data_IF_494819392262
#
_entry.id   IF_494819392262
#
_cell.length_a   1.000
_cell.length_b   1.000
_cell.length_c   1.000
_cell.angle_alpha   90.00
_cell.angle_beta   90.00
_cell.angle_gamma   90.00
#
_symmetry.space_group_name_H-M   'P 1'
#
loop_
_entity.id
_entity.type
_entity.pdbx_description
1 polymer ?
#
# COMPACT_ATOMS: atom_id res chain seq x y z
N UNK A 1 -0.82 -3.19 -22.72
CA UNK A 1 -0.27 -4.63 -22.54
C UNK A 1 -1.24 -5.12 -20.99
N UNK A 2 -1.47 -6.22 -20.68
CA UNK A 2 -1.96 -7.15 -19.39
C UNK A 2 -1.06 -7.59 -18.92
N UNK A 3 -1.22 -7.43 -17.69
CA UNK A 3 -0.39 -8.02 -16.25
C UNK A 3 -1.30 -9.59 -15.73
N UNK A 4 -1.04 -10.12 -15.69
CA UNK A 4 -1.89 -11.53 -14.67
C UNK A 4 -0.78 -11.87 -14.13
N UNK A 5 -1.80 -12.01 -12.74
CA UNK A 5 -0.83 -12.65 -11.61
C UNK A 5 -1.21 -14.34 -11.53
N UNK A 6 -0.28 -15.20 -11.42
CA UNK A 6 -0.80 -17.00 -11.27
C UNK A 6 0.19 -17.01 -9.98
N UNK A 7 -0.90 -17.56 -9.17
CA UNK A 7 0.08 -18.17 -8.30
C UNK A 7 -0.47 -20.10 -8.32
N UNK A 8 0.75 -20.20 -8.44
CA UNK A 8 0.86 -21.78 -8.60
C UNK A 8 1.57 -22.53 -7.11
N UNK A 9 0.76 -22.79 -6.52
CA UNK A 9 1.57 -23.34 -5.37
C UNK A 9 1.46 -24.84 -5.48
N UNK A 10 1.02 -25.57 -6.34
CA UNK A 10 1.02 -26.88 -6.99
C UNK A 10 2.11 -27.40 -7.57
N UNK A 11 1.92 -25.93 -8.19
CA UNK A 11 3.37 -26.70 -9.94
C UNK A 11 2.80 -27.51 -10.68
N UNK A 12 1.69 -27.23 -10.95
CA UNK A 12 1.02 -27.95 -11.81
C UNK A 12 1.33 -27.64 -12.76
N UNK A 13 1.54 -28.57 -13.58
CA UNK A 13 2.61 -28.36 -14.92
C UNK A 13 0.88 -28.65 -15.97
N UNK A 14 1.10 -28.02 -17.47
CA UNK A 14 0.49 -28.27 -18.65
C UNK A 14 -1.20 -27.53 -18.78
N UNK A 15 -1.23 -26.54 -17.34
CA UNK A 15 -2.21 -25.53 -17.45
C UNK A 15 -2.52 -24.58 -17.97
N UNK A 16 -3.44 -24.62 -19.07
CA UNK A 16 -3.67 -23.71 -20.12
C UNK A 16 -4.99 -22.60 -19.78
N UNK A 17 -4.66 -21.34 -19.65
CA UNK A 17 -5.47 -20.32 -18.98
C UNK A 17 -5.80 -19.59 -20.61
N UNK A 18 -7.06 -18.90 -20.57
CA UNK A 18 -7.18 -17.94 -21.62
C UNK A 18 -8.09 -16.68 -20.74
N UNK A 19 -7.55 -16.49 -19.68
CA UNK A 19 -8.12 -15.29 -18.67
C UNK A 19 -7.79 -14.05 -19.37
N UNK A 20 -8.43 -12.99 -19.30
CA UNK A 20 -7.86 -11.78 -19.80
C UNK A 20 -9.33 -10.20 -19.29
N UNK A 21 -9.28 -9.21 -20.43
CA UNK A 21 -9.93 -8.25 -19.26
C UNK A 21 -10.70 -7.51 -20.90
N UNK A 22 -12.23 -7.55 -20.62
CA UNK A 22 -12.56 -6.94 -21.60
C UNK A 22 -12.78 -5.40 -21.67
N UNK A 23 -12.80 -4.38 -22.69
CA UNK A 23 -13.19 -3.07 -22.58
C UNK A 23 -13.95 -2.92 -23.58
N UNK A 24 -14.86 -1.78 -22.76
CA UNK A 24 -16.19 -1.51 -23.54
C UNK A 24 -15.51 0.24 -23.75
N UNK A 25 -15.62 0.59 -24.65
CA UNK A 25 -14.96 1.43 -25.67
C UNK A 25 -16.27 2.49 -26.25
N UNK A 26 -16.35 3.57 -25.66
CA UNK A 26 -16.97 4.89 -26.52
C UNK A 26 -16.80 5.34 -27.82
N UNK A 27 -17.67 5.83 -28.83
CA UNK A 27 -17.49 6.44 -29.72
C UNK A 27 -16.95 8.05 -30.12
N UNK A 28 -17.10 8.82 -28.55
CA UNK A 28 -16.82 9.68 -28.38
C UNK A 28 -15.99 10.29 -26.78
N UNK A 29 -14.96 11.22 -26.86
CA UNK A 29 -14.10 11.30 -26.21
C UNK A 29 -15.15 11.97 -24.70
N UNK A 30 -15.05 11.51 -23.68
CA UNK A 30 -15.03 12.14 -22.24
C UNK A 30 -14.80 13.48 -21.91
N UNK A 31 -15.02 14.11 -21.44
CA UNK A 31 -14.63 15.51 -20.81
C UNK A 31 -13.11 15.57 -20.28
N UNK A 32 -12.88 14.62 -19.34
CA UNK A 32 -12.03 14.23 -18.57
C UNK A 32 -11.53 12.77 -18.74
N UNK A 33 -10.11 12.72 -18.95
CA UNK A 33 -9.62 11.61 -18.74
C UNK A 33 -9.09 11.18 -17.12
N UNK A 34 -8.95 9.90 -17.15
CA UNK A 34 -8.49 9.75 -15.76
C UNK A 34 -7.28 8.68 -15.36
N UNK A 35 -6.64 9.03 -14.87
CA UNK A 35 -5.27 8.59 -13.91
C UNK A 35 -5.29 8.12 -13.03
N UNK A 36 -4.60 7.44 -12.31
CA UNK A 36 -3.72 6.65 -11.24
C UNK A 36 -2.94 7.66 -10.14
N UNK A 37 -2.92 7.60 -9.25
CA UNK A 37 -2.04 8.20 -8.08
C UNK A 37 -1.63 7.07 -7.06
N UNK A 38 -0.68 6.54 -6.67
CA UNK A 38 -0.43 5.75 -5.93
C UNK A 38 0.30 6.25 -4.29
N UNK A 39 -0.06 6.09 -3.63
CA UNK A 39 0.31 6.29 -2.07
C UNK A 39 1.12 5.11 -1.15
N UNK A 40 1.74 5.09 -0.51
CA UNK A 40 2.39 4.09 0.64
C UNK A 40 3.92 3.68 0.20
N UNK A 41 4.19 2.75 0.52
CA UNK A 41 5.69 2.37 0.51
C UNK A 41 6.24 1.45 -0.62
N UNK A 42 7.42 1.77 -1.13
CA UNK A 42 7.89 1.06 -2.11
C UNK A 42 7.73 -0.70 -1.72
N UNK A 43 7.89 -1.69 -2.54
CA UNK A 43 7.82 -3.20 -1.75
C UNK A 43 9.22 -3.47 -2.34
N UNK A 44 9.79 -3.36 -1.49
CA UNK A 44 10.72 -3.77 -0.78
C UNK A 44 11.67 -4.23 0.66
N UNK A 45 12.67 -4.72 0.75
CA UNK A 45 13.16 -4.99 2.54
C UNK A 45 13.18 -4.05 3.23
N UNK A 46 14.02 -3.11 2.46
CA UNK A 46 14.31 -1.28 2.75
C UNK A 46 12.61 -0.88 3.20
N UNK A 47 11.84 -1.13 2.57
CA UNK A 47 10.58 -0.56 3.13
C UNK A 47 9.75 -1.06 4.04
N UNK A 48 9.78 -2.40 3.99
CA UNK A 48 8.92 -3.40 5.09
C UNK A 48 9.54 -4.39 5.26
N UNK A 49 10.05 -4.29 6.59
CA UNK A 49 9.73 -5.30 7.94
C UNK A 49 9.36 -5.50 8.88
N UNK A 50 8.02 -6.84 8.71
CA UNK A 50 7.73 -6.61 10.02
C UNK A 50 7.47 -7.50 10.38
N UNK A 51 8.10 -7.52 11.77
CA UNK A 51 8.47 -8.55 12.98
C UNK A 51 7.27 -10.21 12.75
N UNK A 52 7.91 -10.94 13.53
CA UNK A 52 7.01 -11.93 13.44
C UNK A 52 6.10 -12.13 15.09
N UNK A 53 5.00 -12.41 15.26
CA UNK A 53 4.67 -12.29 16.59
C UNK A 53 3.68 -10.77 16.83
N UNK A 54 3.87 -9.91 16.04
CA UNK A 54 3.15 -8.98 16.26
C UNK A 54 1.47 -8.87 15.93
N UNK A 55 0.92 -8.44 17.35
CA UNK A 55 -0.92 -8.20 16.86
C UNK A 55 -1.17 -7.24 15.66
N UNK A 56 -0.40 -6.04 16.15
CA UNK A 56 -0.53 -5.05 14.98
C UNK A 56 1.38 -4.54 15.14
N UNK A 57 0.92 -4.31 13.67
CA UNK A 57 2.53 -3.62 13.32
C UNK A 57 1.93 -2.38 12.50
N UNK A 58 2.12 -1.06 12.50
CA UNK A 58 2.22 -0.09 11.80
C UNK A 58 3.27 0.81 10.75
N UNK A 59 3.29 0.43 9.88
CA UNK A 59 3.80 1.42 8.77
C UNK A 59 3.15 2.59 8.35
N UNK A 60 3.59 3.62 8.31
CA UNK A 60 3.46 5.12 8.30
C UNK A 60 4.37 5.01 6.62
N UNK A 61 3.36 5.69 6.00
CA UNK A 61 3.56 6.85 4.88
C UNK A 61 3.50 8.27 4.69
N UNK A 62 4.07 8.89 4.42
CA UNK A 62 4.05 10.36 4.21
C UNK A 62 4.15 11.18 2.69
N UNK A 63 3.39 11.56 2.22
CA UNK A 63 3.86 12.53 0.96
C UNK A 63 3.54 14.39 1.46
N UNK A 64 4.49 14.65 0.84
CA UNK A 64 5.08 16.10 1.74
C UNK A 64 3.83 16.97 0.49
N UNK A 65 3.56 18.18 0.79
CA UNK A 65 2.95 19.30 0.25
C UNK A 65 3.98 19.50 -1.32
N UNK A 66 4.91 19.81 -1.03
CA UNK A 66 6.13 19.59 -2.56
C UNK A 66 5.50 18.48 -3.38
N UNK A 67 4.52 17.79 -3.48
CA UNK A 67 4.37 16.79 -3.99
C UNK A 67 3.34 16.71 -4.97
N UNK A 68 2.55 17.50 -4.76
CA UNK A 68 1.35 18.43 -4.99
C UNK A 68 1.53 19.68 -5.42
N UNK A 69 2.62 20.21 -5.46
CA UNK A 69 2.73 21.89 -5.65
C UNK A 69 2.37 22.01 -7.46
N UNK A 70 2.76 21.01 -8.08
CA UNK A 70 2.73 21.24 -9.47
C UNK A 70 1.27 20.61 -10.06
N UNK A 71 0.11 20.67 -9.47
CA UNK A 71 -0.99 20.25 -9.65
C UNK A 71 -1.88 21.42 -10.00
N UNK A 72 -2.92 21.09 -11.23
CA UNK A 72 -3.96 22.43 -11.47
C UNK A 72 -4.20 23.46 -10.30
N UNK A 73 -4.15 24.46 -10.50
CA UNK A 73 -4.83 25.51 -9.35
C UNK A 73 -6.23 24.83 -9.51
N UNK A 74 -6.83 24.62 -10.33
CA UNK A 74 -7.99 24.46 -9.65
C UNK A 74 -8.58 22.77 -9.26
N UNK A 75 -6.99 21.97 -8.76
CA UNK A 75 -7.34 20.74 -8.34
C UNK A 75 -7.54 19.81 -8.88
N UNK A 76 -7.45 18.49 -8.54
CA UNK A 76 -7.58 17.35 -9.76
C UNK A 76 -9.00 16.67 -7.99
N UNK A 77 -10.08 15.72 -8.70
CA UNK A 77 -10.94 15.09 -7.80
C UNK A 77 -10.77 13.49 -8.05
N UNK A 78 -10.45 13.28 -6.56
CA UNK A 78 -10.38 11.72 -6.41
C UNK A 78 -11.78 10.82 -6.67
N UNK A 79 -11.58 9.80 -7.48
CA UNK A 79 -13.12 9.39 -7.37
C UNK A 79 -13.06 7.83 -7.27
N UNK A 80 -11.73 7.11 -6.97
CA UNK A 80 -12.38 5.26 -6.57
C UNK A 80 -11.08 4.74 -5.92
N UNK A 81 -10.68 4.29 -4.61
CA UNK A 81 -9.58 3.88 -3.96
C UNK A 81 -9.53 2.50 -4.08
N UNK A 82 -8.54 2.13 -4.20
CA UNK A 82 -8.17 0.50 -4.59
C UNK A 82 -6.92 0.49 -3.27
N UNK A 83 -7.25 -0.23 -2.43
CA UNK A 83 -6.20 -0.36 -1.04
C UNK A 83 -5.34 -1.88 -1.39
N UNK A 84 -3.91 -1.62 -1.09
CA UNK A 84 -3.16 -3.22 -1.31
C UNK A 84 -2.61 -3.27 -0.20
N UNK A 85 -2.62 -4.86 0.35
CA UNK A 85 -1.40 -5.73 1.16
C UNK A 85 -1.25 -6.79 0.74
N UNK A 86 -0.86 -7.88 1.41
CA UNK A 86 -0.95 -9.26 0.96
C UNK A 86 -1.53 -9.74 2.38
N UNK A 87 -1.39 -10.73 2.21
CA UNK A 87 -1.86 -12.11 3.58
C UNK A 87 -1.94 -11.00 5.07
N UNK A 88 -0.99 -10.46 5.60
CA UNK A 88 -0.68 -9.89 6.84
C UNK A 88 -1.21 -8.57 7.27
N UNK A 89 -2.03 -7.94 6.09
CA UNK A 89 -2.33 -6.45 5.90
C UNK A 89 -4.10 -6.52 6.56
N UNK A 90 -4.51 -5.90 7.70
CA UNK A 90 -5.81 -6.00 8.71
C UNK A 90 -6.36 -4.57 8.39
N UNK A 91 -5.66 -3.44 7.97
CA UNK A 91 -6.28 -2.55 7.77
C UNK A 91 -5.24 -1.17 7.06
N UNK A 92 -5.95 -0.87 5.84
CA UNK A 92 -5.20 0.69 5.35
C UNK A 92 -5.86 2.01 5.06
N UNK A 93 -5.30 2.95 5.47
CA UNK A 93 -5.77 4.42 5.56
C UNK A 93 -5.40 5.40 4.48
N UNK A 94 -5.75 6.43 3.91
CA UNK A 94 -5.40 7.19 3.38
C UNK A 94 -5.94 8.62 3.88
N UNK A 95 -5.15 9.76 4.58
CA UNK A 95 -5.61 10.59 5.20
C UNK A 95 -5.47 11.99 4.00
N UNK A 96 -6.18 13.19 3.73
CA UNK A 96 -5.63 14.24 3.22
C UNK A 96 -5.04 14.79 4.27
N UNK A 97 -3.90 15.78 4.04
CA UNK A 97 -3.82 16.48 5.43
C UNK A 97 -3.65 17.99 3.93
N UNK A 98 -3.78 19.22 5.16
CA UNK A 98 -4.41 20.43 4.54
C UNK A 98 -3.94 21.25 5.99
N UNK A 99 -2.91 22.76 5.23
CA UNK A 99 -2.68 23.46 6.18
C UNK A 99 -2.12 22.93 7.58
N UNK A 100 -1.22 21.31 7.64
CA UNK A 100 -0.69 20.71 9.07
C UNK A 100 -1.88 20.11 9.66
N UNK A 101 -3.14 19.90 9.64
CA UNK A 101 -4.52 19.37 9.91
C UNK A 101 -4.97 18.14 8.81
N UNK A 102 -5.57 17.04 9.29
CA UNK A 102 -6.02 15.94 8.85
C UNK A 102 -7.61 16.40 8.44
N UNK A 103 -7.72 16.63 6.88
CA UNK A 103 -9.29 17.41 6.74
C UNK A 103 -10.23 15.84 6.73
N UNK A 104 -9.97 14.77 6.23
CA UNK A 104 -10.58 13.69 5.51
C UNK A 104 -9.52 12.47 5.53
N UNK A 105 -10.17 11.31 5.35
CA UNK A 105 -9.93 10.32 4.87
C UNK A 105 -10.09 10.27 3.48
N UNK A 106 -9.19 10.20 2.85
CA UNK A 106 -9.23 9.73 0.62
C UNK A 106 -10.08 8.62 1.00
N UNK A 107 -9.85 7.15 1.43
CA UNK A 107 -10.40 5.84 2.03
C UNK A 107 -9.97 5.43 3.54
N UNK A 108 -10.90 4.92 3.80
CA UNK A 108 -10.28 4.13 5.37
C UNK A 108 -11.02 2.72 4.92
N UNK A 109 -9.97 1.51 4.91
CA UNK A 109 -10.55 0.65 5.08
C UNK A 109 -10.10 -0.75 6.34
N UNK A 110 -10.78 -0.07 7.40
CA UNK A 110 -10.73 -0.23 8.79
C UNK A 110 -10.35 -1.75 8.75
N UNK A 111 -11.21 -3.16 7.80
CA UNK A 111 -11.18 -4.32 8.09
C UNK A 111 -10.69 -4.58 6.63
N UNK A 112 -9.59 -4.64 6.16
CA UNK A 112 -9.06 -4.72 4.94
C UNK A 112 -8.86 -6.41 5.15
N UNK A 113 -9.20 -6.90 3.95
CA UNK A 113 -9.10 -8.05 3.40
C UNK A 113 -8.65 -8.77 2.30
N UNK A 114 -7.04 -8.85 2.11
CA UNK A 114 -6.27 -9.50 1.03
C UNK A 114 -7.43 -10.17 0.01
N UNK A 115 -8.42 -11.15 0.23
CA UNK A 115 -9.31 -11.73 -0.95
C UNK A 115 -10.35 -10.61 -1.28
N UNK A 116 -10.56 -9.09 -0.87
CA UNK A 116 -11.16 -8.62 -1.52
C UNK A 116 -10.72 -7.16 -1.55
N UNK A 117 -10.16 -7.40 -3.09
CA UNK A 117 -9.33 -6.12 -4.01
C UNK A 117 -10.24 -5.69 -4.97
N UNK A 118 -11.15 -4.68 -4.76
CA UNK A 118 -11.89 -3.94 -5.47
C UNK A 118 -11.51 -2.57 -5.97
N UNK A 119 -11.62 -1.63 -6.82
CA UNK A 119 -11.46 -0.47 -6.92
C UNK A 119 -12.99 -0.12 -6.21
N UNK A 120 -12.95 0.67 -5.37
CA UNK A 120 -13.76 1.43 -4.14
C UNK A 120 -14.63 2.85 -5.13
N UNK A 121 -15.50 2.78 -5.75
CA UNK A 121 -16.15 4.11 -5.97
C UNK A 121 -15.93 4.66 -4.49
N UNK A 122 -16.27 6.12 -5.31
CA UNK A 122 -16.23 7.30 -3.72
C UNK A 122 -17.34 7.45 -4.01
N UNK A 123 -18.35 7.89 -3.07
CA UNK A 123 -19.81 8.47 -3.59
C UNK A 123 -19.51 10.10 -3.58
N UNK A 124 -18.67 10.69 -3.11
CA UNK A 124 -18.53 12.00 -3.53
C UNK A 124 -17.20 11.89 -4.11
N UNK A 125 -16.64 12.90 -5.16
CA UNK A 125 -15.19 13.18 -5.39
C UNK A 125 -15.09 13.95 -4.91
N UNK A 126 -13.37 13.30 -4.06
CA UNK A 126 -13.02 14.33 -2.63
C UNK A 126 -11.71 15.10 -3.65
N UNK A 127 -11.85 16.56 -3.70
CA UNK A 127 -10.56 17.48 -4.09
C UNK A 127 -9.52 17.70 -3.31
N UNK A 128 -8.75 17.57 -4.26
CA UNK A 128 -7.30 17.59 -3.92
C UNK A 128 -6.69 18.76 -4.48
N UNK A 129 -6.05 19.73 -3.40
CA UNK A 129 -5.45 20.71 -4.48
C UNK A 129 -3.72 21.28 -4.13
N UNK A 130 -3.12 22.15 -5.18
CA UNK A 130 -1.40 21.96 -4.81
C UNK A 130 -1.73 22.48 -3.33
N UNK A 131 -0.26 21.98 -2.69
CA UNK A 131 0.05 22.32 -1.37
C UNK A 131 -0.44 21.49 -0.27
N UNK A 132 -1.46 20.23 -0.58
CA UNK A 132 -1.88 19.12 0.09
C UNK A 132 -1.18 18.13 0.13
N UNK A 133 -1.41 17.94 1.50
CA UNK A 133 -0.30 16.12 1.68
C UNK A 133 -1.02 15.48 2.04
N UNK A 134 0.01 14.35 2.20
CA UNK A 134 -0.88 12.79 2.68
C UNK A 134 -0.07 12.35 3.54
N UNK A 135 -0.89 11.39 4.48
CA UNK A 135 -0.62 10.14 5.05
C UNK A 135 -1.14 8.98 4.93
N UNK A 136 -0.47 8.16 4.85
CA UNK A 136 -0.96 6.95 4.01
C UNK A 136 -0.55 5.49 5.42
N UNK A 137 -1.37 4.78 5.98
CA UNK A 137 -0.81 3.61 7.25
C UNK A 137 -1.36 2.43 6.77
N UNK A 138 -0.71 1.26 6.62
CA UNK A 138 -1.04 0.26 6.58
C UNK A 138 -0.89 -0.80 8.23
N UNK A 139 -2.03 -1.17 8.38
CA UNK A 139 -1.80 -2.01 10.02
C UNK A 139 -1.81 -3.95 9.80
N UNK A 140 -0.74 -4.49 9.98
CA UNK A 140 -0.42 -5.81 9.64
C UNK A 140 -0.56 -6.58 10.99
N UNK A 141 -0.74 -7.77 10.80
CA UNK A 141 -0.57 -8.74 12.10
C UNK A 141 -0.05 -10.05 11.21
N UNK A 142 0.61 -10.54 12.14
CA UNK A 142 1.94 -11.38 12.22
C UNK A 142 1.53 -12.54 13.37
N UNK A 143 0.74 -12.61 14.32
CA UNK A 143 0.58 -13.97 15.43
C UNK A 143 0.44 -14.94 14.89
N UNK A 144 0.33 -15.42 13.39
CA UNK A 144 0.18 -16.50 12.93
C UNK A 144 2.20 -16.47 12.26
N UNK A 145 3.12 -15.99 12.29
CA UNK A 145 4.36 -16.34 11.70
C UNK A 145 5.49 -15.86 12.44
N UNK A 146 6.27 -16.90 12.24
CA UNK A 146 7.12 -17.25 13.07
C UNK A 146 8.78 -16.56 12.55
N UNK A 147 8.45 -15.48 11.15
CA UNK A 147 9.62 -15.52 10.95
C UNK A 147 9.20 -13.88 10.24
N UNK A 148 10.14 -13.14 10.39
CA UNK A 148 10.31 -11.72 9.96
C UNK A 148 9.23 -11.70 8.13
N UNK A 149 8.50 -10.93 7.80
CA UNK A 149 8.28 -10.72 6.47
C UNK A 149 8.40 -9.56 6.03
N UNK A 150 8.91 -9.85 4.69
CA UNK A 150 9.95 -8.46 4.21
C UNK A 150 8.83 -8.01 3.11
N UNK A 151 9.26 -6.74 2.67
CA UNK A 151 8.11 -6.07 1.48
C UNK A 151 8.97 -6.53 0.04
N UNK A 152 7.71 -6.87 -0.95
CA UNK A 152 8.00 -7.85 -1.94
C UNK A 152 6.87 -8.50 -2.66
N UNK A 153 7.23 -8.71 -3.56
CA UNK A 153 6.09 -8.88 -4.66
C UNK A 153 5.42 -10.72 -4.85
N UNK A 154 5.79 -11.66 -3.68
CA UNK A 154 4.93 -12.81 -3.78
C UNK A 154 4.45 -12.51 -2.23
N UNK A 155 3.31 -13.88 -3.02
CA UNK A 155 1.98 -13.97 -2.03
C UNK A 155 3.05 -13.55 -0.41
N UNK A 156 4.14 -14.40 0.05
CA UNK A 156 5.03 -14.58 1.05
C UNK A 156 5.17 -12.83 1.79
N UNK A 157 5.84 -12.01 0.72
CA UNK A 157 6.06 -11.05 0.85
C UNK A 157 4.83 -9.81 1.54
N UNK A 158 5.06 -8.95 1.67
CA UNK A 158 3.83 -7.73 1.38
C UNK A 158 4.39 -6.74 0.85
N UNK A 159 3.24 -5.73 0.76
CA UNK A 159 2.77 -4.29 -0.13
C UNK A 159 2.49 -3.44 1.18
N UNK A 160 2.66 -2.00 0.81
CA UNK A 160 1.46 -1.13 1.38
C UNK A 160 1.45 -0.20 0.36
N UNK A 161 0.03 -0.33 -0.47
CA UNK A 161 0.21 0.65 -1.15
C UNK A 161 -1.57 0.74 -1.17
N UNK A 162 -1.84 2.25 -1.40
CA UNK A 162 -3.30 2.60 -1.54
C UNK A 162 -3.57 3.92 -2.98
N UNK A 163 -3.92 2.77 -4.02
CA UNK A 163 -4.11 3.02 -5.18
C UNK A 163 -5.30 4.37 -5.58
N UNK A 164 -5.42 5.44 -6.39
CA UNK A 164 -6.27 5.81 -5.94
C UNK A 164 -6.58 6.74 -7.81
N UNK A 165 -8.10 6.45 -8.34
CA UNK A 165 -8.33 7.28 -9.80
C UNK A 165 -8.63 8.42 -9.46
N UNK A 166 -8.09 9.26 -10.40
CA UNK A 166 -8.38 10.72 -10.23
C UNK A 166 -8.57 11.59 -11.65
N UNK A 167 -9.76 12.79 -11.83
CA UNK A 167 -9.35 13.68 -12.58
C UNK A 167 -9.44 14.87 -12.40
N UNK A 168 -8.84 15.68 -13.46
CA UNK A 168 -8.14 15.73 -15.40
C UNK A 168 -6.74 14.75 -14.48
N UNK A 169 -6.27 14.41 -15.35
CA UNK A 169 -5.36 13.86 -15.64
C UNK A 169 -4.13 15.09 -15.22
N UNK A 170 -3.36 14.96 -14.15
CA UNK A 170 -2.03 15.60 -13.90
C UNK A 170 -0.62 14.93 -13.96
N UNK A 171 -0.11 15.22 -15.12
CA UNK A 171 0.99 14.16 -15.06
C UNK A 171 2.50 14.45 -13.94
N UNK A 172 2.12 15.47 -13.28
CA UNK A 172 3.02 16.14 -12.03
C UNK A 172 2.78 15.18 -10.86
N UNK A 173 2.05 14.45 -11.04
CA UNK A 173 1.56 13.28 -10.03
C UNK A 173 0.89 11.86 -9.92
N UNK A 174 1.83 10.98 -10.17
CA UNK A 174 1.41 9.27 -10.33
C UNK A 174 1.74 8.47 -9.39
N UNK A 175 2.80 8.59 -8.48
CA UNK A 175 3.46 8.04 -7.21
C UNK A 175 3.70 8.92 -6.49
N UNK A 176 3.24 8.16 -5.05
CA UNK A 176 4.37 9.15 -3.76
C UNK A 176 4.61 8.27 -2.59
N UNK A 177 5.67 7.57 -3.03
CA UNK A 177 5.55 6.33 -2.52
C UNK A 177 7.42 6.58 -1.44
N UNK A 178 7.46 6.19 -0.20
CA UNK A 178 8.16 6.21 0.88
C UNK A 178 9.04 4.84 1.06
N UNK A 179 10.24 4.76 1.56
CA UNK A 179 10.85 3.84 2.48
C UNK A 179 11.97 4.49 3.92
N UNK A 180 12.23 3.41 4.51
CA UNK A 180 13.35 3.82 5.54
C UNK A 180 14.87 4.41 5.00
N UNK A 181 15.07 5.55 5.31
CA UNK A 181 16.42 5.88 4.50
C UNK A 181 17.53 4.77 4.57
N UNK A 182 18.43 4.70 3.86
CA UNK A 182 19.85 4.22 4.09
C UNK A 182 20.72 4.28 5.31
N UNK A 183 20.73 5.60 5.60
CA UNK A 183 21.34 5.72 7.08
C UNK A 183 20.60 5.89 8.22
N UNK A 184 19.00 5.54 8.04
CA UNK A 184 18.84 5.04 9.44
C UNK A 184 18.99 3.45 9.55
N UNK A 185 18.92 2.58 8.56
CA UNK A 185 19.48 0.96 7.90
C UNK A 185 21.02 1.03 8.79
N UNK A 186 21.70 1.69 8.63
CA UNK A 186 23.31 1.86 8.44
C UNK A 186 23.43 2.19 10.31
N UNK A 187 22.67 2.98 10.61
CA UNK A 187 22.53 3.39 12.32
C UNK A 187 22.18 2.33 13.04
N UNK A 188 21.35 1.51 12.59
CA UNK A 188 20.58 0.18 13.63
C UNK A 188 21.65 -0.76 13.28
N UNK A 189 22.24 -1.15 11.85
CA UNK A 189 22.79 -2.08 11.95
C UNK A 189 24.69 -1.63 12.43
N UNK A 190 24.62 -0.49 12.22
CA UNK A 190 25.69 -0.13 13.53
C UNK A 190 26.82 -0.39 12.09
N UNK A 191 26.67 0.02 10.74
CA UNK A 191 27.66 -0.12 9.58
C UNK A 191 27.93 1.13 8.64
N UNK A 192 29.48 1.47 8.72
CA UNK A 192 29.04 2.61 7.63
C UNK A 192 29.02 2.01 6.09
N UNK A 193 28.91 0.98 5.26
CA UNK A 193 28.75 0.54 3.97
C UNK A 193 27.63 0.32 3.80
N UNK A 194 27.51 1.26 2.47
CA UNK A 194 26.40 0.98 1.18
C UNK A 194 25.28 -0.87 1.77
N UNK A 195 24.22 -0.36 2.39
CA UNK A 195 23.24 -1.92 2.53
C UNK A 195 22.47 -1.82 1.18
N UNK A 196 22.66 -3.06 0.81
CA UNK A 196 21.60 -3.56 -0.40
C UNK A 196 20.54 -4.25 0.28
N UNK A 197 19.70 -4.53 -0.75
CA UNK A 197 18.53 -5.59 -0.33
C UNK A 197 19.02 -6.59 0.32
N UNK A 198 19.60 -7.23 -0.02
CA UNK A 198 20.58 -9.21 -0.11
C UNK A 198 20.72 -8.89 1.51
N UNK A 199 21.82 -7.92 1.49
CA UNK A 199 22.31 -8.00 3.18
C UNK A 199 21.42 -7.59 4.36
N UNK A 200 20.93 -6.92 3.99
CA UNK A 200 19.20 -6.37 5.35
C UNK A 200 18.55 -7.31 5.35
N UNK A 201 18.09 -7.93 3.74
CA UNK A 201 17.58 -9.19 4.10
C UNK A 201 17.97 -10.60 5.09
N UNK A 202 19.47 -10.71 4.66
CA UNK A 202 20.08 -11.59 5.65
C UNK A 202 20.42 -10.93 6.90
N UNK A 203 20.29 -9.75 7.07
CA UNK A 203 20.24 -9.45 8.89
C UNK A 203 19.27 -9.50 9.22
N UNK A 204 18.00 -9.19 8.63
CA UNK A 204 16.97 -9.02 9.46
C UNK A 204 16.18 -10.68 9.23
N UNK A 205 16.77 -11.71 8.62
CA UNK A 205 16.59 -13.33 9.22
C UNK A 205 17.11 -13.26 9.90
N UNK A 206 18.33 -13.04 10.76
CA UNK A 206 19.28 -13.38 11.87
C UNK A 206 18.86 -12.91 13.05
N UNK A 207 18.03 -11.31 12.85
CA UNK A 207 17.71 -10.87 14.05
C UNK A 207 16.44 -11.95 15.15
N UNK A 208 16.46 -12.30 16.29
CA UNK A 208 16.08 -12.73 17.18
C UNK A 208 14.97 -11.98 17.30
N UNK A 209 13.66 -12.79 17.35
CA UNK A 209 12.13 -11.50 18.29
C UNK A 209 11.67 -11.71 19.06
N UNK A 210 11.36 -11.11 20.27
CA UNK A 210 11.07 -10.76 21.97
C UNK A 210 9.76 -9.95 21.26
N UNK A 211 8.95 -9.74 22.08
CA UNK A 211 7.76 -9.06 22.41
C UNK A 211 8.52 -7.61 23.18
N UNK A 212 9.50 -6.99 23.59
CA UNK A 212 10.32 -6.12 23.56
C UNK A 212 11.02 -5.53 22.09
N UNK A 213 11.50 -6.13 21.84
CA UNK A 213 12.88 -5.95 20.44
C UNK A 213 11.22 -5.85 19.11
N UNK A 214 10.09 -6.31 19.67
CA UNK A 214 8.71 -5.98 18.61
C UNK A 214 8.31 -4.64 18.45
N UNK A 215 8.76 -4.18 19.86
CA UNK A 215 7.82 -2.70 20.36
C UNK A 215 9.00 -1.53 20.02
N UNK A 216 10.17 -2.22 20.21
CA UNK A 216 11.47 -1.20 19.56
C UNK A 216 11.89 -0.95 18.38
N UNK A 217 10.96 -2.32 17.63
CA UNK A 217 10.73 -1.98 16.11
C UNK A 217 10.11 -0.95 15.41
N UNK A 218 8.99 -1.33 16.20
CA UNK A 218 7.79 -0.25 16.20
C UNK A 218 8.00 1.15 16.58
N UNK A 219 9.04 1.25 17.44
CA UNK A 219 10.09 2.87 17.73
C UNK A 219 10.80 3.08 16.65
N UNK A 220 11.48 2.24 15.63
CA UNK A 220 12.63 2.52 15.28
C UNK A 220 11.82 2.54 13.62
N UNK A 221 10.45 1.94 13.47
CA UNK A 221 9.38 2.84 12.14
C UNK A 221 9.16 3.97 12.45
N UNK A 222 8.75 4.62 13.72
CA UNK A 222 7.83 5.82 13.78
C UNK A 222 9.30 6.71 13.41
N UNK A 223 10.50 6.44 14.41
CA UNK A 223 11.45 7.65 14.50
C UNK A 223 12.79 7.66 12.66
N UNK A 224 12.44 6.59 12.26
CA UNK A 224 13.45 6.35 11.30
C UNK A 224 13.63 7.73 10.11
N UNK A 225 14.30 7.93 9.44
CA UNK A 225 14.24 9.12 8.67
C UNK A 225 13.81 8.18 7.30
N UNK A 226 12.80 8.86 6.63
CA UNK A 226 12.01 8.47 4.96
C UNK A 226 12.81 8.79 4.44
N UNK A 227 13.00 8.51 2.97
CA UNK A 227 13.69 8.35 2.16
C UNK A 227 11.96 8.26 1.11
N UNK A 228 11.69 9.71 0.34
CA UNK A 228 10.61 9.62 -0.25
C UNK A 228 10.72 10.34 -1.99
N UNK A 229 9.90 9.39 -2.51
CA UNK A 229 9.76 9.65 -4.00
C UNK A 229 8.59 10.07 -4.73
N UNK A 230 8.83 11.09 -5.50
CA UNK A 230 7.29 11.44 -5.96
C UNK A 230 7.38 11.56 -7.53
N UNK A 231 6.81 11.91 -8.01
CA UNK A 231 6.51 11.77 -9.65
C UNK A 231 6.55 13.35 -9.66
N UNK A 232 7.03 13.85 -10.70
CA UNK A 232 6.80 15.22 -10.82
C UNK A 232 6.98 15.45 -12.93
N UNK A 233 6.32 14.36 -13.20
CA UNK A 233 6.01 14.61 -14.73
C UNK A 233 7.05 14.06 -15.45
N UNK A 234 7.97 14.31 -15.79
CA UNK A 234 8.82 13.64 -17.17
C UNK A 234 10.10 13.11 -15.91
N UNK A 235 10.22 13.68 -14.56
CA UNK A 235 11.23 12.73 -13.69
C UNK A 235 10.42 12.31 -12.63
N UNK A 236 11.58 11.63 -11.56
CA UNK A 236 11.50 11.52 -10.28
C UNK A 236 11.88 12.32 -9.35
N UNK A 237 11.09 12.82 -8.26
CA UNK A 237 12.06 13.90 -7.13
C UNK A 237 11.99 12.75 -5.78
N UNK A 238 13.09 13.28 -5.58
CA UNK A 238 13.61 12.59 -4.33
C UNK A 238 14.19 13.09 -3.00
N UNK A 239 13.39 13.06 -2.20
CA UNK A 239 13.52 13.92 -0.55
C UNK A 239 14.01 12.88 0.68
N UNK A 240 13.95 13.29 1.72
CA UNK A 240 15.06 12.70 2.96
C UNK A 240 13.76 13.56 3.86
N UNK A 241 13.02 12.65 4.46
CA UNK A 241 12.21 13.48 5.90
C UNK A 241 12.81 13.13 7.07
N UNK A 242 13.51 13.73 8.02
CA UNK A 242 14.11 13.30 8.95
C UNK A 242 13.20 12.16 10.07
N UNK A 243 12.11 12.60 9.87
CA UNK A 243 10.97 11.91 10.76
C UNK A 243 9.84 12.08 10.17
N UNK A 244 8.39 11.65 10.22
CA UNK A 244 7.04 11.80 9.59
C UNK A 244 6.56 12.92 10.60
N UNK A 245 6.11 14.14 9.61
CA UNK A 245 5.66 15.04 10.18
C UNK A 245 4.54 14.75 10.99
N UNK A 246 3.94 15.46 12.72
CA UNK A 246 3.07 15.40 13.19
C UNK A 246 2.29 16.80 12.85
N UNK A 247 1.04 16.22 12.61
CA UNK A 247 -0.46 16.97 11.78
C UNK A 247 -1.15 16.96 12.88
N UNK A 248 -2.28 17.83 13.06
CA UNK A 248 -3.51 17.40 13.60
C UNK A 248 -4.51 16.64 13.33
N UNK A 249 -4.50 15.60 13.74
CA UNK A 249 -5.70 14.65 13.41
C UNK A 249 -6.86 14.88 13.40
N UNK A 250 -8.15 14.32 12.78
CA UNK A 250 -9.27 14.17 12.35
C UNK A 250 -9.82 14.24 13.99
N UNK A 251 -10.82 14.87 14.30
CA UNK A 251 -11.41 15.23 15.67
C UNK A 251 -12.44 13.76 15.33
N UNK A 252 -12.27 12.84 16.29
CA UNK A 252 -12.99 11.70 16.23
C UNK A 252 -14.50 12.34 17.25
N UNK A 253 -15.52 12.61 16.43
CA UNK A 253 -16.46 12.99 16.64
C UNK A 253 -17.30 11.68 17.51
N UNK A 254 -17.98 11.70 18.80
CA UNK A 254 -18.03 10.77 19.30
C UNK A 254 -20.14 10.50 18.44
N UNK A 255 -19.83 8.52 18.29
CA UNK A 255 -20.87 8.54 17.51
C UNK A 255 -22.18 8.62 18.15
N UNK A 256 -23.11 9.56 17.73
CA UNK A 256 -23.96 9.89 18.43
C UNK A 256 -25.94 8.82 17.81
N UNK A 257 -25.77 7.53 18.06
CA UNK A 257 -26.62 6.86 17.70
C UNK A 257 -28.27 7.39 17.98
N UNK A 258 -28.45 8.41 18.15
CA UNK A 258 -29.66 9.32 17.81
C UNK A 258 -30.57 9.04 16.38
N UNK A 259 -30.14 9.44 15.71
CA UNK A 259 -30.23 10.37 14.35
C UNK A 259 -29.73 9.34 12.84
N UNK A 260 -30.18 7.99 12.95
CA UNK A 260 -29.94 7.41 12.02
C UNK A 260 -31.30 7.99 11.24
N UNK A 261 -31.20 8.76 10.51
CA UNK A 261 -32.07 8.88 9.14
C UNK A 261 -31.86 9.83 8.20
N UNK A 262 -31.23 8.95 7.34
CA UNK A 262 -30.10 9.45 5.91
C UNK A 262 -29.40 10.54 6.23
N UNK A 263 -28.27 9.23 5.41
CA UNK A 263 -26.75 10.26 4.94
C UNK A 263 -25.80 10.49 5.56
N UNK A 264 -24.58 9.81 4.81
CA UNK A 264 -23.46 10.54 4.90
C UNK A 264 -22.36 10.18 5.98
N UNK A 265 -22.54 9.16 7.06
CA UNK A 265 -21.35 9.43 7.86
C UNK A 265 -20.25 7.52 7.43
N UNK A 266 -19.11 8.15 6.84
CA UNK A 266 -18.43 7.17 6.83
C UNK A 266 -17.34 7.24 8.12
N UNK A 267 -17.97 7.75 9.18
CA UNK A 267 -17.35 7.73 10.45
C UNK A 267 -17.33 6.67 11.53
N UNK A 268 -18.78 5.80 11.43
CA UNK A 268 -19.42 4.78 12.14
C UNK A 268 -19.80 3.71 11.72
N UNK A 269 -17.87 2.45 12.05
CA UNK A 269 -18.61 1.65 11.73
C UNK A 269 -17.73 0.80 13.46
N UNK A 270 -19.04 0.52 14.27
CA UNK A 270 -18.90 -0.30 15.35
C UNK A 270 -18.11 -1.45 15.12
N UNK A 271 -16.93 -2.05 15.69
CA UNK A 271 -16.47 -3.26 16.15
C UNK A 271 -16.53 -4.02 16.88
N UNK A 272 -18.10 -4.43 16.95
CA UNK A 272 -18.47 -5.12 17.61
C UNK A 272 -19.28 -6.23 17.64
N UNK A 273 -20.04 -6.69 16.40
CA UNK A 273 -20.51 -8.33 15.33
C UNK A 273 -18.99 -9.41 15.41
N UNK A 274 -18.89 -9.75 16.43
CA UNK A 274 -17.72 -10.94 16.27
C UNK A 274 -19.32 -12.26 15.60
N UNK A 275 -18.93 -11.99 14.38
CA UNK A 275 -19.55 -13.35 13.54
C UNK A 275 -18.62 -14.14 13.32
N UNK A 276 -18.84 -15.25 14.23
CA UNK A 276 -18.25 -16.61 14.04
C UNK A 276 -18.77 -17.13 12.92
N UNK A 277 -17.64 -17.05 11.71
CA UNK A 277 -17.61 -18.05 10.65
C UNK A 277 -16.49 -18.88 11.02
N UNK A 278 -17.38 -20.08 11.25
CA UNK A 278 -16.37 -21.32 11.58
C UNK A 278 -15.98 -21.72 10.37
N UNK A 279 -14.61 -21.56 9.56
CA UNK A 279 -13.97 -21.87 8.39
C UNK A 279 -13.32 -23.05 8.85
N UNK A 280 -13.60 -24.14 8.86
CA UNK A 280 -12.85 -25.45 9.25
C UNK A 280 -11.39 -25.65 8.20
N UNK A 281 -10.45 -25.08 9.29
CA UNK A 281 -9.16 -25.36 8.96
C UNK A 281 -8.11 -26.61 8.61
N UNK A 282 -8.38 -27.00 7.73
CA UNK A 282 -8.16 -28.53 7.52
C UNK A 282 -7.23 -28.75 6.36
N UNK A 283 -6.97 -27.84 5.89
CA UNK A 283 -5.78 -27.78 4.88
C UNK A 283 -4.50 -27.81 5.46
N UNK A 284 -3.36 -28.78 5.70
CA UNK A 284 -2.55 -29.20 6.49
C UNK A 284 -1.35 -28.69 4.90
N UNK A 285 -1.05 -28.01 4.63
CA UNK A 285 0.05 -27.97 3.47
C UNK A 285 1.52 -27.98 4.41
N UNK A 286 2.28 -29.85 3.87
CA UNK A 286 3.56 -30.00 3.55
C UNK A 286 3.96 -29.15 2.77
N UNK A 287 5.15 -28.36 3.31
CA UNK A 287 6.25 -27.93 2.46
C UNK A 287 7.29 -28.47 2.41
N UNK A 288 8.20 -29.02 1.31
CA UNK A 288 9.49 -29.46 1.06
C UNK A 288 10.47 -28.40 1.15
N UNK A 289 11.24 -28.30 1.45
CA UNK A 289 12.96 -27.47 1.91
C UNK A 289 13.51 -27.64 1.02
N UNK A 290 13.50 -27.21 -0.45
CA UNK A 290 14.36 -27.13 -1.17
C UNK A 290 14.49 -26.16 -1.86
N UNK A 291 15.58 -25.24 -1.84
CA UNK A 291 15.77 -24.18 -1.96
C UNK A 291 16.80 -23.10 -2.85
N UNK A 292 16.14 -24.24 -4.27
CA UNK A 292 17.30 -23.99 -5.49
C UNK A 292 16.74 -23.84 -6.58
N UNK A 293 15.28 -23.97 -6.91
CA UNK A 293 14.90 -24.32 -8.38
C UNK A 293 14.04 -22.88 -9.01
N UNK A 294 14.04 -21.61 -7.56
CA UNK A 294 13.05 -20.79 -8.43
C UNK A 294 13.86 -19.37 -9.49
N UNK A 295 15.21 -19.88 -9.96
CA UNK A 295 15.30 -19.20 -11.30
C UNK A 295 14.26 -18.74 -12.58
N UNK A 296 13.13 -20.16 -12.63
CA UNK A 296 11.77 -20.53 -13.73
C UNK A 296 10.75 -19.58 -13.18
N UNK A 297 10.72 -18.39 -12.84
CA UNK A 297 9.67 -17.25 -13.52
C UNK A 297 9.52 -17.08 -14.26
N UNK A 298 9.26 -17.88 -15.33
CA UNK A 298 8.77 -17.68 -16.71
C UNK A 298 7.37 -16.43 -16.76
N UNK A 299 8.09 -15.21 -16.77
CA UNK A 299 7.17 -14.10 -17.32
C UNK A 299 6.80 -14.20 -18.90
N UNK A 300 5.62 -14.88 -19.43
CA UNK A 300 4.73 -14.94 -20.33
C UNK A 300 4.38 -12.99 -21.04
N UNK A 301 5.05 -13.01 -21.73
CA UNK A 301 4.95 -11.67 -22.75
C UNK A 301 4.02 -12.05 -23.80
N UNK A 302 3.12 -12.06 -23.59
CA UNK A 302 1.90 -11.41 -24.80
C UNK A 302 1.61 -10.46 -25.20
N UNK A 303 2.62 -10.10 -26.40
CA UNK A 303 2.13 -9.13 -27.06
C UNK A 303 1.41 -9.13 -28.43
N UNK A 304 0.05 -8.74 -27.96
CA UNK A 304 -0.90 -8.21 -28.62
C UNK A 304 -0.80 -6.85 -29.21
N UNK A 305 -0.11 -6.56 -30.55
CA UNK A 305 -0.49 -5.43 -31.63
C UNK A 305 -2.22 -5.37 -32.10
N UNK A 306 -2.46 -4.28 -30.93
CA UNK A 306 -3.97 -4.27 -31.43
C UNK A 306 -3.97 -3.25 -32.83
N UNK A 307 -4.16 -3.48 -33.69
CA UNK A 307 -4.20 -2.62 -34.80
C UNK A 307 -5.91 -2.28 -35.30
N UNK A 308 -6.14 -0.93 -34.19
CA UNK A 308 -7.28 -0.53 -34.52
C UNK A 308 -7.70 -0.18 -36.17
N UNK A 309 -8.60 -0.89 -36.95
CA UNK A 309 -8.94 -0.86 -38.27
C UNK A 309 -9.76 0.78 -38.05
N UNK A 310 -9.46 1.79 -38.76
CA UNK A 310 -10.70 3.02 -38.97
C UNK A 310 -11.52 2.50 -40.18
#
# INVERSE_FOLDING_TARGET
>A
MIKIHYDNPRLTSNLRDSSGIRFYLGNELRQYDLSYLVFGTLSSPESLAIPPNAEQFIVDSYCPPEATRNLPASGINIVSALPHTHLQGISVWTKLIRNNTAVQYLFNAEAFDFNHQFANRLPTPIKIYPGDAFATRCIYSTKNKNNITLGGKRTIDEMCSHTFSYYPIAESLTACLTAIDQTAWQTIMKTSLPIDNVKLEQWLHNLTWTSNSVAQWQEFYNEAQRFIMYDRGSYMEFNVLPTIPKYEDLQIEPCNRKEIQHSNDQLCHESNDSIDIDYDRNDSYRYDQDDTLWDRYKYIYIRGLMKVKG
#
